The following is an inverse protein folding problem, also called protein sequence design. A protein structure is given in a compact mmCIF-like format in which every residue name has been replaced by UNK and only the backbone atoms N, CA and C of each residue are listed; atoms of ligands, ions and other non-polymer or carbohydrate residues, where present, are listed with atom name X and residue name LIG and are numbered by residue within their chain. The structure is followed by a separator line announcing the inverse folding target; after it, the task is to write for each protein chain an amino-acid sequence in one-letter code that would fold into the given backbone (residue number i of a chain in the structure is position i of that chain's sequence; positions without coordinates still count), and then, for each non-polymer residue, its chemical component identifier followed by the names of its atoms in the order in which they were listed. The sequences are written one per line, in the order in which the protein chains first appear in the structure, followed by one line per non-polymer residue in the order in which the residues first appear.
data_IF_434351408522
#
_entry.id   IF_434351408522
#
_cell.length_a   1.000
_cell.length_b   1.000
_cell.length_c   1.000
_cell.angle_alpha   90.00
_cell.angle_beta   90.00
_cell.angle_gamma   90.00
#
_symmetry.space_group_name_H-M   'P 1'
#
loop_
_entity.id
_entity.type
_entity.pdbx_description
1 polymer ?
#
# COMPACT_ATOMS: atom_id res chain seq x y z
N UNK A 1 -20.07 15.86 19.92
CA UNK A 1 -19.19 15.32 21.92
C UNK A 1 -17.71 14.54 21.63
N UNK A 2 -17.12 15.19 21.32
CA UNK A 2 -15.59 14.34 20.55
C UNK A 2 -14.72 13.94 22.29
N UNK A 3 -14.78 14.45 23.21
CA UNK A 3 -14.26 13.98 24.26
C UNK A 3 -14.87 12.78 24.80
N UNK A 4 -14.89 11.85 24.65
CA UNK A 4 -14.86 10.27 25.02
C UNK A 4 -13.39 9.87 25.59
N UNK A 5 -13.61 9.07 26.87
CA UNK A 5 -12.71 8.20 27.34
C UNK A 5 -11.91 7.66 26.12
N UNK A 6 -12.61 6.82 25.47
CA UNK A 6 -12.00 5.77 24.52
C UNK A 6 -11.40 6.45 23.69
N UNK A 7 -11.32 7.71 23.09
CA UNK A 7 -11.21 8.83 22.10
C UNK A 7 -9.84 9.22 22.67
N UNK A 8 -9.85 9.70 23.68
CA UNK A 8 -8.50 9.54 25.05
C UNK A 8 -7.31 8.70 24.52
N UNK A 9 -7.57 7.66 25.22
CA UNK A 9 -6.96 6.20 25.56
C UNK A 9 -6.04 6.02 23.57
N UNK A 10 -7.41 6.10 22.78
CA UNK A 10 -6.61 6.11 21.39
C UNK A 10 -5.78 7.10 20.86
N UNK A 11 -5.86 8.63 21.38
CA UNK A 11 -5.30 9.19 21.28
C UNK A 11 -3.60 9.44 21.96
N UNK A 12 -3.67 8.74 23.18
CA UNK A 12 -2.22 8.15 23.48
C UNK A 12 -1.43 7.15 23.15
N UNK A 13 -2.41 6.37 22.79
CA UNK A 13 -1.92 5.24 21.95
C UNK A 13 -1.06 5.13 20.99
N UNK A 14 -1.66 6.78 20.43
CA UNK A 14 -1.27 6.68 18.57
C UNK A 14 -0.07 7.71 19.18
N UNK A 15 -0.12 9.03 20.40
CA UNK A 15 1.24 9.59 20.13
C UNK A 15 2.20 8.77 20.56
N UNK A 16 2.05 7.82 21.65
CA UNK A 16 3.70 6.58 22.28
C UNK A 16 3.66 6.24 20.49
N UNK A 17 2.71 4.99 20.11
CA UNK A 17 3.28 4.57 18.87
C UNK A 17 4.17 5.84 17.88
N UNK A 18 3.62 6.49 17.35
CA UNK A 18 4.90 7.82 16.70
C UNK A 18 5.50 8.21 17.67
N UNK A 19 6.04 8.37 18.33
CA UNK A 19 7.07 8.50 19.43
C UNK A 19 7.87 7.22 19.54
N UNK A 20 7.19 5.93 19.69
CA UNK A 20 8.32 4.75 19.12
C UNK A 20 8.91 4.61 17.99
N UNK A 21 7.89 4.77 16.86
CA UNK A 21 8.40 5.06 15.43
C UNK A 21 9.63 5.89 15.24
N UNK A 22 9.22 7.02 15.91
CA UNK A 22 10.25 8.15 15.56
C UNK A 22 11.82 7.73 16.16
N UNK A 23 11.60 7.57 17.73
CA UNK A 23 13.05 6.63 18.24
C UNK A 23 13.73 5.81 17.18
N UNK A 24 13.00 4.54 16.89
CA UNK A 24 13.09 3.68 16.13
C UNK A 24 13.87 4.07 14.70
N UNK A 25 13.46 5.26 13.94
CA UNK A 25 13.54 5.40 12.58
C UNK A 25 12.90 4.63 11.99
N UNK A 26 11.55 4.53 12.09
CA UNK A 26 10.60 4.05 11.04
C UNK A 26 9.92 4.98 10.74
N UNK A 27 9.80 4.57 9.31
CA UNK A 27 9.16 5.64 8.24
C UNK A 27 7.25 6.02 9.03
N UNK A 28 7.06 7.12 9.07
CA UNK A 28 5.74 7.08 8.31
C UNK A 28 4.84 6.63 7.34
N UNK A 29 5.61 6.56 6.48
CA UNK A 29 5.21 6.33 4.66
C UNK A 29 5.76 5.68 4.14
N UNK A 30 5.52 4.65 3.35
CA UNK A 30 5.48 3.51 2.42
C UNK A 30 5.18 3.67 1.38
N UNK A 31 5.90 3.45 0.20
CA UNK A 31 5.59 3.35 -1.00
C UNK A 31 5.29 1.78 -1.75
N UNK A 32 4.77 1.25 -1.90
CA UNK A 32 4.72 -0.54 -2.60
C UNK A 32 4.12 -0.21 -4.33
N UNK A 33 5.38 -0.61 -4.62
CA UNK A 33 5.25 -1.50 -6.17
C UNK A 33 4.69 -2.40 -5.90
N UNK A 34 3.36 -3.06 -6.16
CA UNK A 34 2.61 -4.18 -6.27
C UNK A 34 2.48 -5.25 -7.35
N UNK A 35 3.08 -4.93 -8.83
CA UNK A 35 3.13 -5.21 -9.89
C UNK A 35 4.21 -4.70 -10.77
N UNK A 36 4.97 -5.87 -11.50
CA UNK A 36 5.46 -4.87 -12.61
C UNK A 36 5.02 -5.13 -13.93
N UNK A 37 3.20 -5.71 -14.22
CA UNK A 37 2.63 -5.62 -15.19
C UNK A 37 1.67 -4.51 -15.27
N UNK A 38 1.74 -3.66 -16.23
CA UNK A 38 0.95 -2.67 -16.72
C UNK A 38 0.43 -2.84 -17.61
N UNK A 39 -1.76 -2.71 -18.05
CA UNK A 39 -2.03 -2.75 -18.84
C UNK A 39 -2.15 -1.45 -20.32
N UNK A 40 -1.47 -0.71 -19.79
CA UNK A 40 -0.33 0.45 -20.97
C UNK A 40 1.20 0.33 -21.35
N UNK A 41 1.36 1.02 -22.26
CA UNK A 41 2.98 1.09 -22.42
C UNK A 41 3.23 2.28 -22.76
N UNK A 42 2.82 3.22 -21.82
CA UNK A 42 3.28 4.56 -22.05
C UNK A 42 4.74 5.11 -22.54
N UNK A 43 4.98 5.86 -22.96
CA UNK A 43 6.64 5.92 -23.75
C UNK A 43 7.68 6.35 -22.82
N UNK A 44 7.09 7.20 -21.60
CA UNK A 44 7.97 7.97 -20.37
C UNK A 44 8.09 6.82 -19.08
N UNK A 45 7.27 5.82 -19.23
CA UNK A 45 7.37 4.97 -18.03
C UNK A 45 8.53 4.23 -18.22
N UNK A 46 9.35 4.36 -17.02
CA UNK A 46 10.87 3.75 -16.63
C UNK A 46 10.55 2.14 -15.91
N UNK A 47 9.08 2.12 -15.48
CA UNK A 47 8.86 0.67 -14.73
C UNK A 47 8.48 -0.35 -15.17
N UNK A 48 7.74 -0.22 -16.02
CA UNK A 48 7.00 -1.63 -17.07
C UNK A 48 8.13 -2.75 -17.31
N UNK A 49 7.09 -3.75 -17.07
CA UNK A 49 7.62 -5.29 -17.72
C UNK A 49 6.57 -5.88 -18.27
N UNK A 50 6.54 -6.36 -19.27
CA UNK A 50 5.54 -7.00 -20.02
C UNK A 50 5.00 -8.42 -19.20
N UNK A 51 4.33 -8.72 -19.50
CA UNK A 51 4.00 -10.12 -19.05
C UNK A 51 5.00 -11.15 -19.45
N UNK A 52 5.38 -11.54 -20.86
CA UNK A 52 6.13 -12.13 -21.67
C UNK A 52 7.31 -12.06 -20.88
N UNK A 53 7.88 -11.03 -20.50
CA UNK A 53 9.35 -10.45 -20.27
C UNK A 53 9.21 -11.09 -18.63
N UNK A 54 8.11 -11.25 -17.49
CA UNK A 54 8.32 -11.73 -16.68
C UNK A 54 8.22 -13.21 -16.87
N UNK A 55 6.87 -13.81 -17.67
CA UNK A 55 6.76 -15.15 -17.65
C UNK A 55 8.27 -16.24 -18.29
N UNK A 56 8.71 -15.81 -18.92
CA UNK A 56 10.18 -16.16 -19.47
C UNK A 56 11.42 -16.52 -18.32
N UNK A 57 11.36 -16.13 -17.42
CA UNK A 57 12.57 -15.86 -15.94
C UNK A 57 13.85 -15.31 -16.51
N UNK A 58 13.76 -14.20 -17.90
CA UNK A 58 14.51 -13.88 -18.36
C UNK A 58 15.71 -12.68 -17.95
N UNK A 59 14.30 -12.04 -17.38
CA UNK A 59 14.32 -10.83 -16.56
C UNK A 59 14.57 -11.16 -15.11
N UNK A 60 16.20 -11.25 -14.86
CA UNK A 60 16.80 -10.91 -13.45
C UNK A 60 15.99 -11.67 -12.48
N UNK A 61 15.52 -12.90 -12.33
CA UNK A 61 14.88 -13.61 -11.64
C UNK A 61 13.84 -12.87 -10.39
N UNK A 62 13.10 -11.49 -11.42
CA UNK A 62 12.46 -10.69 -10.53
C UNK A 62 10.78 -11.80 -10.55
N UNK A 63 10.52 -12.45 -9.22
CA UNK A 63 9.32 -13.26 -8.83
C UNK A 63 8.42 -11.69 -8.00
N UNK A 64 7.22 -11.71 -8.49
CA UNK A 64 6.59 -10.59 -7.57
C UNK A 64 6.28 -11.62 -6.30
N UNK A 65 5.99 -10.71 -5.65
CA UNK A 65 5.24 -11.74 -4.06
C UNK A 65 3.92 -11.81 -4.74
N UNK A 66 3.93 -12.92 -4.05
CA UNK A 66 2.30 -13.41 -4.02
C UNK A 66 1.28 -12.49 -3.27
N UNK A 67 0.21 -12.69 -3.24
CA UNK A 67 -0.77 -11.43 -2.37
C UNK A 67 -0.74 -12.16 -0.83
N UNK A 68 -0.74 -13.15 -0.40
CA UNK A 68 -0.30 -14.21 0.94
C UNK A 68 0.92 -13.25 1.53
N UNK A 69 2.10 -12.80 0.73
CA UNK A 69 3.45 -12.82 1.06
C UNK A 69 3.18 -10.66 1.10
N UNK A 70 2.65 -10.05 0.51
CA UNK A 70 2.03 -8.85 0.65
C UNK A 70 1.33 -8.46 2.01
N UNK A 71 0.23 -9.65 2.08
CA UNK A 71 -0.35 -9.13 2.94
C UNK A 71 0.72 -8.70 4.41
N UNK A 72 1.72 -10.47 4.33
CA UNK A 72 2.16 -10.19 5.69
C UNK A 72 3.08 -8.98 5.78
N UNK A 73 3.70 -8.48 4.51
CA UNK A 73 4.75 -7.23 4.72
C UNK A 73 3.47 -5.87 5.41
N UNK A 74 2.59 -6.10 4.89
CA UNK A 74 1.10 -4.79 5.43
C UNK A 74 1.15 -4.92 6.92
N UNK A 75 0.84 -6.27 7.73
CA UNK A 75 0.73 -5.92 8.95
C UNK A 75 2.19 -5.84 9.67
N UNK A 76 3.04 -6.52 9.21
CA UNK A 76 4.42 -6.02 9.76
C UNK A 76 4.63 -4.81 10.08
N UNK A 77 4.73 -4.08 8.59
CA UNK A 77 4.99 -2.75 8.71
C UNK A 77 3.74 -2.13 9.32
N UNK A 78 2.63 -2.46 9.59
CA UNK A 78 1.53 -1.62 10.45
C UNK A 78 1.78 -1.56 11.68
N UNK A 79 2.45 -2.91 12.32
CA UNK A 79 2.90 -3.74 13.99
C UNK A 79 3.82 -2.54 13.88
N UNK A 80 4.64 -2.11 13.08
CA UNK A 80 5.94 -1.54 13.34
C UNK A 80 5.89 0.14 13.39
N UNK A 81 4.44 0.66 12.93
CA UNK A 81 3.57 2.30 13.28
C UNK A 81 3.91 3.09 11.99
N UNK A 82 4.17 1.84 10.69
CA UNK A 82 3.86 2.90 9.31
C UNK A 82 2.51 3.28 9.49
N UNK A 83 1.64 4.46 8.51
CA UNK A 83 0.73 4.87 8.46
C UNK A 83 -0.05 5.01 7.37
N UNK A 84 0.70 5.59 6.29
CA UNK A 84 0.69 6.07 4.98
C UNK A 84 1.59 4.98 4.33
N UNK A 85 0.70 5.17 3.18
CA UNK A 85 0.97 4.00 2.21
C UNK A 85 0.35 4.41 1.05
N UNK A 86 1.14 4.22 -0.12
CA UNK A 86 1.11 4.49 -1.56
C UNK A 86 1.09 3.02 -2.47
N UNK A 87 0.23 2.85 -3.04
CA UNK A 87 -0.16 1.74 -3.93
C UNK A 87 0.39 2.08 -5.32
N UNK A 88 0.97 1.58 -5.90
CA UNK A 88 1.95 1.88 -6.98
C UNK A 88 1.94 0.62 -7.56
N UNK A 89 3.03 0.70 -8.94
CA UNK A 89 3.61 -0.40 -9.58
C UNK A 89 3.39 -0.19 -10.95
N UNK A 90 3.22 -0.76 -12.04
CA UNK A 90 2.71 -0.96 -13.58
C UNK A 90 1.62 -0.24 -13.23
N UNK A 91 0.39 -1.39 -13.26
CA UNK A 91 -1.17 -0.68 -12.99
C UNK A 91 -1.38 -1.56 -11.61
N UNK A 92 -1.54 -1.17 -10.14
CA UNK A 92 -1.77 -1.70 -9.04
C UNK A 92 -3.62 -2.17 -9.39
N UNK A 93 -4.22 -1.69 -10.12
CA UNK A 93 -5.61 -2.14 -10.42
C UNK A 93 -5.51 -3.57 -10.75
N UNK A 94 -4.17 -4.31 -11.17
CA UNK A 94 -3.93 -5.74 -11.74
C UNK A 94 -4.15 -6.94 -10.50
N UNK A 95 -3.59 -5.27 -9.04
CA UNK A 95 -3.60 -6.47 -7.73
C UNK A 95 -4.80 -5.95 -7.01
N UNK A 96 -5.89 -5.56 -7.36
CA UNK A 96 -7.31 -5.55 -6.72
C UNK A 96 -7.47 -5.93 -5.55
N UNK A 97 -7.04 -7.31 -5.28
CA UNK A 97 -7.12 -8.03 -3.65
C UNK A 97 -6.26 -7.23 -2.85
N UNK A 98 -5.10 -6.71 -3.26
CA UNK A 98 -4.17 -6.29 -2.40
C UNK A 98 -4.44 -4.48 -1.95
N UNK A 99 -5.47 -4.31 -3.15
CA UNK A 99 -5.96 -2.54 -2.83
C UNK A 99 -6.85 -2.65 -2.01
N UNK A 100 -7.82 -3.65 -1.66
CA UNK A 100 -8.71 -3.60 -0.68
C UNK A 100 -8.13 -4.33 0.74
N UNK A 101 -6.81 -5.05 0.83
CA UNK A 101 -7.01 -5.62 1.92
C UNK A 101 -5.36 -4.12 2.44
N UNK A 102 -4.92 -3.46 1.91
CA UNK A 102 -4.23 -1.95 2.06
C UNK A 102 -5.35 -1.07 2.81
N UNK A 103 -6.57 -1.15 2.28
CA UNK A 103 -7.31 -0.23 2.85
C UNK A 103 -7.97 -0.63 4.38
N UNK A 104 -8.09 -1.99 4.40
CA UNK A 104 -8.28 -2.32 5.73
C UNK A 104 -7.47 -2.05 6.86
N UNK A 105 -6.11 -2.65 6.34
CA UNK A 105 -4.68 -2.54 7.00
C UNK A 105 -4.32 -1.08 7.49
N UNK A 106 -4.02 -0.14 7.27
CA UNK A 106 -3.75 1.17 6.88
C UNK A 106 -4.56 2.17 7.22
N UNK A 107 -4.32 3.38 7.87
CA UNK A 107 -5.36 4.25 7.92
C UNK A 107 -5.52 5.42 6.92
N UNK A 108 -4.13 5.66 6.31
CA UNK A 108 -4.21 6.37 5.13
C UNK A 108 -3.87 5.43 3.86
N UNK A 109 -4.56 5.63 2.80
CA UNK A 109 -4.35 5.03 1.36
C UNK A 109 -4.36 5.86 0.40
N UNK A 110 -3.11 6.09 -0.65
CA UNK A 110 -3.05 6.68 -1.56
C UNK A 110 -3.08 5.57 -2.99
N UNK A 111 -3.64 5.56 -3.99
CA UNK A 111 -3.62 4.50 -4.88
C UNK A 111 -3.05 5.33 -5.87
N UNK A 112 -2.15 5.12 -6.94
CA UNK A 112 -1.64 5.59 -8.41
C UNK A 112 -1.77 5.10 -9.41
N UNK A 113 -3.03 5.07 -9.85
CA UNK A 113 -3.75 4.31 -11.18
C UNK A 113 -3.60 5.15 -12.38
N UNK A 114 -3.37 4.44 -13.52
CA UNK A 114 -3.68 4.98 -14.95
C UNK A 114 -5.32 5.38 -15.79
N UNK A 115 -6.01 4.62 -14.09
CA UNK A 115 -7.41 5.10 -14.85
C UNK A 115 -8.00 3.71 -15.26
N UNK A 116 -7.85 3.20 -15.92
CA UNK A 116 -8.41 2.42 -17.63
C UNK A 116 -9.45 1.47 -16.25
N UNK A 117 -8.65 0.52 -15.19
CA UNK A 117 -9.85 0.04 -14.74
C UNK A 117 -10.35 1.15 -13.40
N UNK A 118 -11.46 0.85 -13.22
CA UNK A 118 -12.17 1.62 -12.42
C UNK A 118 -12.03 1.06 -10.98
N UNK A 119 -11.58 2.08 -9.96
CA UNK A 119 -11.54 1.39 -8.37
C UNK A 119 -12.73 1.49 -7.95
N UNK A 120 -13.15 0.61 -7.10
CA UNK A 120 -14.21 0.40 -6.15
C UNK A 120 -14.27 1.32 -5.45
N UNK A 121 -15.70 1.91 -4.82
CA UNK A 121 -15.35 2.81 -3.72
C UNK A 121 -15.11 2.33 -2.35
N UNK A 122 -14.33 2.56 -1.81
CA UNK A 122 -13.96 1.82 -0.85
C UNK A 122 -14.34 2.31 0.53
N UNK A 123 -15.37 1.81 0.58
CA UNK A 123 -15.86 2.25 2.45
C UNK A 123 -15.67 1.88 3.76
N UNK A 124 -13.68 3.08 3.66
CA UNK A 124 -13.01 3.05 4.58
C UNK A 124 -13.40 4.11 5.57
N UNK A 125 -13.37 3.81 6.82
CA UNK A 125 -14.24 4.73 7.81
C UNK A 125 -12.95 6.01 7.69
N UNK A 126 -11.87 6.27 7.33
CA UNK A 126 -10.58 6.55 7.42
C UNK A 126 -9.92 7.17 6.37
N UNK A 127 -10.71 7.22 5.03
CA UNK A 127 -9.86 8.01 4.18
C UNK A 127 -10.41 9.67 4.30
N UNK A 128 -9.75 10.74 4.81
CA UNK A 128 -10.54 11.99 4.01
C UNK A 128 -10.54 11.94 2.98
N UNK A 129 -12.12 12.68 2.89
CA UNK A 129 -12.34 13.20 1.32
C UNK A 129 -11.85 14.52 1.27
#
# INVERSE_FOLDING_TARGET
MIFTLENFVKGAILGINLLKAKIKNIPLAVNYDLTWQCNLRCKHCYFYASAKELSKNSMHNRKELSNVEWIKIFNYHRNLGIRSVALTGGEPTLRMQLLHEAVKIFPYVQIASNGIIKLPQFKSRKQPI
#
